data_IF_998631961392
#
_entry.id   IF_998631961392
#
_cell.length_a   1.000
_cell.length_b   1.000
_cell.length_c   1.000
_cell.angle_alpha   90.00
_cell.angle_beta   90.00
_cell.angle_gamma   90.00
#
_symmetry.space_group_name_H-M   'P 1'
#
loop_
_entity.id
_entity.type
_entity.pdbx_description
1 polymer ?
#
# COMPACT_ATOMS: atom_id res chain seq x y z
N UNK A 1 26.83 25.55 -7.69
CA UNK A 1 26.82 23.98 -6.50
C UNK A 1 26.20 24.70 -6.00
N UNK A 2 24.87 24.04 -5.60
CA UNK A 2 23.74 23.96 -4.57
C UNK A 2 23.52 22.24 -4.95
N UNK A 3 23.87 21.36 -4.39
CA UNK A 3 23.42 20.39 -4.19
C UNK A 3 21.78 20.52 -3.14
N UNK A 4 20.92 19.99 -3.94
CA UNK A 4 19.99 20.23 -3.88
C UNK A 4 19.59 18.88 -2.67
N UNK A 5 20.14 19.42 -1.38
CA UNK A 5 20.13 18.36 -0.37
C UNK A 5 18.28 18.17 0.21
N UNK A 6 17.85 17.19 -0.31
CA UNK A 6 16.40 17.06 0.44
C UNK A 6 16.90 17.09 1.85
N UNK A 7 16.17 17.58 2.57
CA UNK A 7 16.29 18.70 3.81
C UNK A 7 15.73 17.81 4.31
N UNK A 8 14.79 16.22 4.21
CA UNK A 8 13.90 15.08 4.85
C UNK A 8 15.13 14.41 5.08
N UNK A 9 16.00 13.96 3.83
CA UNK A 9 17.06 12.99 3.52
C UNK A 9 18.35 12.54 4.71
N UNK A 10 18.87 11.89 5.35
CA UNK A 10 19.68 11.80 6.31
C UNK A 10 20.63 11.57 5.10
N UNK A 11 20.76 10.85 3.78
CA UNK A 11 21.84 10.62 2.92
C UNK A 11 21.39 10.63 1.79
N UNK A 12 22.46 11.23 0.64
CA UNK A 12 22.09 10.92 -1.01
C UNK A 12 21.44 9.38 -1.27
N UNK A 13 22.43 8.76 -0.78
CA UNK A 13 21.71 7.12 -0.94
C UNK A 13 20.36 6.92 -0.84
N UNK A 14 20.02 7.17 0.48
CA UNK A 14 18.87 6.91 1.30
C UNK A 14 17.21 7.72 0.02
N UNK A 15 17.80 8.71 -0.24
CA UNK A 15 16.67 9.80 -0.79
C UNK A 15 16.86 9.26 -2.63
N UNK A 16 17.80 8.83 -3.54
CA UNK A 16 18.11 7.87 -4.37
C UNK A 16 17.36 6.49 -4.23
N UNK A 17 17.08 5.67 -3.44
CA UNK A 17 16.57 4.12 -2.68
C UNK A 17 15.02 5.15 -2.51
N UNK A 18 14.33 5.80 -2.70
CA UNK A 18 13.00 6.52 -2.65
C UNK A 18 12.64 6.95 -1.03
N UNK A 19 13.61 6.98 -0.24
CA UNK A 19 13.33 6.95 1.28
C UNK A 19 12.22 7.90 1.83
N UNK A 20 12.65 9.21 1.05
CA UNK A 20 11.57 10.27 1.46
C UNK A 20 10.41 10.36 1.22
N UNK A 21 10.44 9.37 0.11
CA UNK A 21 8.55 9.28 -0.04
C UNK A 21 8.29 8.46 0.27
N UNK A 22 8.98 7.53 0.64
CA UNK A 22 8.38 6.26 1.74
C UNK A 22 8.00 6.99 3.26
N UNK A 23 8.95 7.74 3.19
CA UNK A 23 8.54 8.71 4.97
C UNK A 23 7.39 9.53 4.51
N UNK A 24 6.82 10.23 3.62
CA UNK A 24 6.16 11.40 3.46
C UNK A 24 4.72 10.43 3.11
N UNK A 25 4.99 9.13 2.58
CA UNK A 25 3.74 8.68 2.22
C UNK A 25 3.28 7.76 3.88
N UNK A 26 4.50 7.59 4.36
CA UNK A 26 4.49 6.86 5.88
C UNK A 26 3.09 7.65 6.45
N UNK A 27 3.73 8.79 6.57
CA UNK A 27 2.76 9.92 7.48
C UNK A 27 2.02 10.35 6.87
N UNK A 28 1.60 10.94 5.59
CA UNK A 28 -0.09 10.38 4.97
C UNK A 28 -1.24 9.43 5.35
N UNK A 29 0.12 8.52 5.17
CA UNK A 29 -1.04 6.75 5.68
C UNK A 29 -1.04 6.57 6.87
N UNK A 30 -0.21 6.77 7.94
CA UNK A 30 -0.69 6.65 9.49
C UNK A 30 -1.84 7.87 9.64
N UNK A 31 -1.56 9.32 8.93
CA UNK A 31 -2.83 9.58 9.58
C UNK A 31 -4.26 9.67 9.05
N UNK A 32 -4.37 9.46 8.04
CA UNK A 32 -5.51 8.73 7.40
C UNK A 32 -6.23 7.92 8.14
N UNK A 33 -5.00 6.55 8.07
CA UNK A 33 -5.69 5.27 8.52
C UNK A 33 -5.59 5.72 10.30
N UNK A 34 -5.22 6.33 10.73
CA UNK A 34 -5.05 6.72 12.17
C UNK A 34 -6.74 6.95 12.42
N UNK A 35 -6.92 8.16 11.65
CA UNK A 35 -8.43 9.17 11.78
C UNK A 35 -9.36 7.91 11.81
N UNK A 36 -9.23 6.60 10.53
CA UNK A 36 -10.43 5.68 10.41
C UNK A 36 -10.70 4.55 11.48
N UNK A 37 -9.71 4.61 12.36
CA UNK A 37 -9.88 3.42 13.41
C UNK A 37 -10.45 4.36 14.31
N UNK A 38 -9.97 5.92 14.69
CA UNK A 38 -10.63 6.27 15.47
C UNK A 38 -11.73 7.01 15.33
N UNK A 39 -12.68 6.54 14.05
CA UNK A 39 -13.82 6.96 13.68
C UNK A 39 -14.64 5.40 14.16
N UNK A 40 -14.11 4.30 14.08
CA UNK A 40 -14.84 3.01 13.65
C UNK A 40 -14.67 2.69 15.44
N UNK A 41 -13.60 3.05 16.46
CA UNK A 41 -13.40 3.25 17.94
C UNK A 41 -14.26 3.57 18.48
N UNK A 42 -15.19 4.85 17.84
CA UNK A 42 -16.05 5.21 18.67
C UNK A 42 -17.48 5.24 18.36
N UNK A 43 -17.56 4.66 16.88
CA UNK A 43 -18.63 3.80 16.53
C UNK A 43 -19.38 2.60 17.30
N UNK A 44 -17.81 1.75 17.93
CA UNK A 44 -18.54 0.88 18.97
C UNK A 44 -18.48 1.17 20.21
N UNK A 45 -17.48 1.98 20.43
CA UNK A 45 -17.85 2.89 22.12
C UNK A 45 -19.05 3.48 22.29
N UNK A 46 -20.20 3.45 21.63
CA UNK A 46 -21.27 3.76 21.31
C UNK A 46 -22.33 2.72 21.26
N UNK A 47 -21.71 1.98 20.90
CA UNK A 47 -23.06 0.24 20.54
C UNK A 47 -22.70 -0.31 22.19
N UNK A 48 -21.64 -0.53 22.19
CA UNK A 48 -21.22 -0.84 23.63
C UNK A 48 -22.16 0.05 25.01
N UNK A 49 -21.91 1.23 24.79
CA UNK A 49 -22.70 2.29 26.07
C UNK A 49 -23.92 1.97 26.06
N UNK A 50 -24.88 1.78 24.31
CA UNK A 50 -26.04 1.54 24.57
C UNK A 50 -26.55 0.02 24.93
N UNK A 51 -25.60 -0.62 24.48
CA UNK A 51 -25.98 -2.35 25.44
C UNK A 51 -25.89 -2.23 26.75
N UNK A 52 -24.95 -1.78 27.58
CA UNK A 52 -25.15 -1.39 28.39
C UNK A 52 -26.12 -0.41 29.08
N UNK A 53 -26.92 0.30 28.78
CA UNK A 53 -27.91 1.23 28.81
C UNK A 53 -29.32 0.07 28.97
N UNK A 54 -29.53 -0.60 27.91
CA UNK A 54 -30.34 -1.74 28.03
C UNK A 54 -30.32 -2.69 28.98
N UNK A 55 -29.02 -3.07 29.30
CA UNK A 55 -29.23 -4.23 30.69
C UNK A 55 -29.42 -3.39 31.93
N UNK A 56 -28.92 -2.37 31.86
CA UNK A 56 -29.22 -1.64 33.28
C UNK A 56 -30.90 -1.32 33.52
N UNK A 57 -31.42 -0.89 32.50
CA UNK A 57 -32.67 -0.67 32.63
C UNK A 57 -33.43 -2.39 32.58
N UNK A 58 -33.12 -3.11 32.18
CA UNK A 58 -33.71 -4.61 32.35
C UNK A 58 -33.55 -5.00 33.63
N UNK A 59 -32.33 -4.76 34.40
CA UNK A 59 -31.81 -4.85 35.90
C UNK A 59 -33.40 -3.64 36.41
N UNK A 60 -33.66 -2.80 36.40
CA UNK A 60 -34.34 -2.25 37.17
C UNK A 60 -35.94 -2.78 37.04
N UNK A 61 -36.34 -2.70 35.51
CA UNK A 61 -37.43 -3.85 35.73
C UNK A 61 -38.30 -5.17 35.96
N UNK A 62 -36.70 -5.68 36.05
CA UNK A 62 -36.99 -7.17 36.61
C UNK A 62 -37.39 -6.88 38.48
N UNK A 63 -37.37 -5.86 38.88
CA UNK A 63 -37.58 -5.32 40.05
C UNK A 63 -39.17 -4.55 40.57
N UNK A 64 -39.49 -4.19 39.51
CA UNK A 64 -41.17 -3.57 39.43
C UNK A 64 -41.95 -4.24 40.03
N UNK A 65 -41.85 -5.61 39.55
CA UNK A 65 -42.99 -6.29 40.04
C UNK A 65 -43.24 -7.28 41.18
N UNK A 66 -42.66 -6.65 42.46
CA UNK A 66 -42.35 -7.64 43.69
C UNK A 66 -43.08 -7.36 44.71
N UNK A 67 -43.62 -6.18 44.56
CA UNK A 67 -44.04 -5.47 46.33
C UNK A 67 -45.47 -5.20 45.96
N UNK A 68 -46.33 -5.12 44.68
CA UNK A 68 -47.77 -4.58 44.59
C UNK A 68 -48.80 -5.30 45.64
N UNK A 69 -48.66 -6.74 45.25
CA UNK A 69 -49.27 -7.59 45.74
C UNK A 69 -49.21 -7.96 47.43
N UNK A 70 -48.42 -7.22 48.11
CA UNK A 70 -48.13 -8.06 49.43
C UNK A 70 -49.04 -7.82 50.10
N UNK A 71 -50.23 -6.54 50.57
CA UNK A 71 -50.73 -5.77 51.00
C UNK A 71 -52.22 -5.41 50.77
N UNK A 72 -53.19 -5.64 49.59
CA UNK A 72 -54.24 -5.18 49.18
C UNK A 72 -55.26 -5.06 50.46
N UNK A 73 -54.97 -5.60 51.43
CA UNK A 73 -55.90 -5.87 52.93
C UNK A 73 -55.93 -4.64 53.27
N UNK A 74 -57.10 -3.47 53.84
CA UNK A 74 -57.32 -2.51 54.88
C UNK A 74 -56.92 -3.00 56.77
N UNK A 75 -55.82 -2.03 57.18
CA UNK A 75 -55.39 -2.60 58.26
C UNK A 75 -56.62 -2.24 59.26
N UNK A 76 -56.40 -2.73 60.41
CA UNK A 76 -57.56 -3.21 61.62
C UNK A 76 -57.25 -1.34 62.49
N UNK A 77 -55.64 -0.97 62.56
CA UNK A 77 -55.38 0.28 63.44
C UNK A 77 -54.49 1.31 62.82
N UNK A 78 -54.96 2.44 62.92
CA UNK A 78 -53.45 3.47 62.62
C UNK A 78 -52.02 3.44 63.11
N UNK A 79 -51.63 2.67 64.38
CA UNK A 79 -50.55 1.89 64.65
C UNK A 79 -49.86 0.63 64.11
N UNK A 80 -50.70 -0.40 63.36
CA UNK A 80 -50.89 -0.77 62.45
C UNK A 80 -50.19 -0.01 60.98
N UNK A 81 -50.71 0.53 60.70
CA UNK A 81 -50.30 1.16 59.30
C UNK A 81 -49.18 1.67 59.51
N UNK A 82 -48.80 2.72 60.47
CA UNK A 82 -47.59 3.12 60.38
C UNK A 82 -46.35 2.34 60.98
N UNK A 83 -46.68 1.06 61.20
CA UNK A 83 -45.50 -0.07 61.39
C UNK A 83 -45.88 -0.38 59.78
N UNK A 84 -46.67 -0.44 59.03
CA UNK A 84 -46.37 -0.84 58.33
C UNK A 84 -45.98 -0.06 56.77
N UNK A 85 -45.71 1.05 56.79
CA UNK A 85 -45.60 2.32 56.09
C UNK A 85 -44.13 2.06 56.53
N UNK A 86 -43.46 1.56 57.91
CA UNK A 86 -42.11 1.47 57.94
C UNK A 86 -41.64 0.73 57.37
N UNK A 87 -42.51 -0.54 57.34
CA UNK A 87 -41.55 -1.96 57.09
C UNK A 87 -41.50 -1.63 54.94
N UNK A 88 -42.79 -1.39 54.88
CA UNK A 88 -42.28 -0.71 53.57
C UNK A 88 -41.39 -0.13 52.79
N UNK A 89 -40.85 0.74 53.53
CA UNK A 89 -39.90 2.25 53.11
C UNK A 89 -38.70 1.39 53.41
N UNK A 90 -38.38 0.46 54.27
CA UNK A 90 -37.54 -0.59 54.68
C UNK A 90 -37.02 -1.63 53.25
N UNK A 91 -38.42 -2.23 53.10
CA UNK A 91 -38.41 -3.26 52.33
C UNK A 91 -37.11 -2.35 50.77
N UNK A 92 -38.24 -1.60 50.61
CA UNK A 92 -38.01 -0.60 49.08
C UNK A 92 -36.49 0.21 49.26
N UNK A 93 -35.75 0.27 50.53
CA UNK A 93 -34.35 0.78 50.79
C UNK A 93 -33.60 0.19 50.76
N UNK A 94 -33.79 -1.70 51.30
CA UNK A 94 -33.23 -2.70 50.42
C UNK A 94 -33.21 -2.99 49.50
N UNK A 95 -34.36 -3.09 48.69
CA UNK A 95 -34.69 -3.25 47.27
C UNK A 95 -33.73 -2.39 46.24
N UNK A 96 -33.85 -1.31 46.56
CA UNK A 96 -32.86 -0.13 45.94
C UNK A 96 -31.22 -0.49 46.30
N UNK A 97 -30.76 -0.77 47.31
CA UNK A 97 -29.48 -1.31 47.70
C UNK A 97 -29.00 -2.18 46.67
N UNK A 98 -29.99 -3.55 46.40
CA UNK A 98 -29.47 -4.81 46.29
C UNK A 98 -29.87 -4.13 44.21
N UNK A 99 -30.43 -3.60 43.90
CA UNK A 99 -30.41 -2.89 42.56
C UNK A 99 -29.52 -2.24 42.40
N UNK A 100 -28.73 -1.58 43.19
CA UNK A 100 -27.27 -0.55 43.36
C UNK A 100 -26.24 -1.45 42.96
N UNK A 101 -26.54 -2.74 44.05
CA UNK A 101 -25.17 -3.12 43.62
C UNK A 101 -25.11 -4.10 42.94
N UNK A 102 -26.21 -4.52 42.06
CA UNK A 102 -26.32 -5.39 40.78
C UNK A 102 -25.67 -4.34 39.74
N UNK A 103 -26.52 -3.15 39.62
CA UNK A 103 -25.72 -2.64 38.72
C UNK A 103 -24.27 -2.25 38.68
N UNK A 104 -23.94 -2.12 39.67
CA UNK A 104 -22.78 -1.50 39.67
C UNK A 104 -21.88 -3.13 39.22
N UNK A 105 -22.19 -4.33 39.69
CA UNK A 105 -21.63 -5.65 39.23
C UNK A 105 -21.78 -5.87 37.80
N UNK A 106 -22.92 -5.37 37.58
CA UNK A 106 -23.03 -5.27 35.79
C UNK A 106 -22.30 -4.30 35.02
N UNK A 107 -22.00 -3.13 35.34
CA UNK A 107 -21.38 -2.02 34.87
C UNK A 107 -20.05 -2.40 34.74
N UNK A 108 -19.27 -2.39 36.40
CA UNK A 108 -17.90 -3.40 36.30
C UNK A 108 -17.50 -4.47 35.01
N UNK A 109 -18.11 -5.22 34.83
CA UNK A 109 -18.69 -6.34 34.47
C UNK A 109 -18.01 -6.38 32.51
N UNK A 110 -19.33 -5.35 32.35
CA UNK A 110 -19.20 -4.86 30.82
C UNK A 110 -18.29 -4.14 30.60
N UNK A 111 -17.89 -3.10 31.34
CA UNK A 111 -16.97 -2.15 31.41
C UNK A 111 -15.69 -2.80 30.67
N UNK A 112 -15.30 -3.97 31.72
CA UNK A 112 -14.08 -4.53 31.41
C UNK A 112 -13.89 -5.18 30.22
N UNK A 113 -15.36 -6.34 29.65
CA UNK A 113 -15.23 -6.90 28.39
C UNK A 113 -15.40 -5.89 27.31
N UNK A 114 -15.93 -4.84 27.51
CA UNK A 114 -15.64 -3.59 26.29
C UNK A 114 -14.23 -3.27 26.12
N UNK A 115 -13.93 -3.10 27.42
CA UNK A 115 -11.93 -2.67 27.46
C UNK A 115 -11.32 -3.89 26.79
N UNK A 116 -11.78 -5.33 26.69
CA UNK A 116 -11.35 -6.37 26.04
C UNK A 116 -11.24 -6.23 24.60
N UNK A 117 -12.64 -6.28 24.61
CA UNK A 117 -12.96 -6.35 22.86
C UNK A 117 -12.41 -5.14 22.40
N UNK A 118 -12.19 -3.77 22.75
CA UNK A 118 -11.54 -2.64 22.61
C UNK A 118 -10.49 -3.17 21.61
N UNK A 119 -9.29 -3.83 23.18
CA UNK A 119 -8.00 -3.68 22.94
C UNK A 119 -7.82 -4.74 21.25
N UNK A 120 -8.62 -5.76 21.41
CA UNK A 120 -8.58 -7.21 20.56
C UNK A 120 -9.07 -6.18 19.26
N UNK A 121 -10.03 -5.15 18.89
CA UNK A 121 -10.39 -4.44 17.88
C UNK A 121 -9.11 -3.68 17.48
N UNK A 122 -8.26 -3.22 18.21
CA UNK A 122 -7.38 -1.73 17.80
C UNK A 122 -6.16 -2.97 17.36
N UNK A 123 -5.65 -3.95 17.77
CA UNK A 123 -4.89 -5.42 17.54
C UNK A 123 -4.79 -5.54 15.84
N UNK A 124 -5.93 -5.69 15.83
CA UNK A 124 -6.56 -5.89 14.36
C UNK A 124 -6.81 -5.52 13.51
N UNK A 125 -7.31 -3.88 14.01
CA UNK A 125 -7.42 -3.16 12.90
C UNK A 125 -5.24 -2.73 12.82
N UNK A 126 -4.65 -3.19 13.17
CA UNK A 126 -3.48 -2.47 13.54
C UNK A 126 -2.90 -3.41 12.22
N UNK A 127 -3.15 -4.60 12.87
CA UNK A 127 -2.31 -5.85 12.03
C UNK A 127 -2.97 -5.51 10.75
N UNK A 128 -3.98 -5.11 10.28
CA UNK A 128 -4.43 -5.18 8.73
C UNK A 128 -4.21 -4.09 8.29
N UNK A 129 -3.90 -2.81 9.45
CA UNK A 129 -2.99 -1.66 8.57
C UNK A 129 -1.56 -1.70 8.21
N UNK A 130 -0.77 -2.76 9.18
CA UNK A 130 0.62 -3.04 8.35
C UNK A 130 0.44 -3.61 7.33
N UNK A 131 -0.33 -4.59 7.45
CA UNK A 131 -0.43 -5.63 6.06
C UNK A 131 -0.54 -4.61 4.70
N UNK A 132 -1.31 -4.09 4.61
CA UNK A 132 -2.08 -2.86 3.72
C UNK A 132 -0.56 -2.03 3.69
N UNK A 133 0.34 -1.23 4.60
CA UNK A 133 1.19 -1.12 4.28
C UNK A 133 2.51 -1.49 3.53
N UNK A 134 2.56 -2.35 3.89
CA UNK A 134 2.96 -3.60 3.40
C UNK A 134 3.67 -3.64 1.86
N UNK A 135 1.79 -4.02 1.52
CA UNK A 135 1.00 -4.20 0.25
C UNK A 135 1.77 -2.83 -0.34
N UNK A 136 1.26 -1.79 0.27
CA UNK A 136 1.56 -0.22 -0.48
C UNK A 136 3.28 -0.08 -0.10
N UNK A 137 3.85 -0.84 0.21
CA UNK A 137 5.53 -0.42 0.20
C UNK A 137 6.22 -1.13 -1.33
N UNK A 138 5.62 -2.48 -1.60
CA UNK A 138 5.76 -3.46 -2.61
C UNK A 138 4.94 -2.67 -3.71
N UNK A 139 4.26 -2.28 -3.92
CA UNK A 139 3.73 -1.37 -4.87
C UNK A 139 4.60 0.01 -5.60
N UNK A 140 4.82 0.92 -4.26
CA UNK A 140 5.64 1.83 -5.01
C UNK A 140 7.04 1.39 -5.12
N UNK A 141 7.78 -0.10 -4.56
CA UNK A 141 9.18 -0.39 -4.80
C UNK A 141 9.11 -1.07 -6.19
N UNK A 142 8.20 -1.36 -6.63
CA UNK A 142 7.79 -2.01 -8.19
C UNK A 142 7.58 -1.04 -8.68
N UNK A 143 6.66 0.03 -8.71
CA UNK A 143 6.50 1.17 -9.44
C UNK A 143 7.90 2.15 -9.85
N UNK A 144 8.80 2.49 -8.90
CA UNK A 144 9.86 3.08 -8.92
C UNK A 144 11.22 2.25 -9.80
N UNK A 145 11.23 0.78 -9.18
CA UNK A 145 12.10 -0.23 -10.09
C UNK A 145 12.16 -0.86 -11.51
N UNK A 146 10.45 0.21 -11.73
CA UNK A 146 10.25 -0.14 -13.03
C UNK A 146 10.12 1.32 -13.83
N UNK A 147 10.50 2.67 -13.58
CA UNK A 147 10.40 3.56 -13.74
C UNK A 147 11.65 3.74 -14.77
N UNK A 148 11.72 4.95 -15.61
CA UNK A 148 12.51 4.79 -17.37
C UNK A 148 13.82 5.66 -16.21
N UNK A 149 13.89 6.35 -14.76
CA UNK A 149 14.88 6.67 -13.81
C UNK A 149 15.83 5.66 -13.44
N UNK A 150 15.10 4.82 -13.19
CA UNK A 150 15.73 3.40 -12.62
C UNK A 150 16.59 2.40 -13.47
N UNK A 151 15.91 2.53 -14.69
CA UNK A 151 16.34 1.76 -16.05
C UNK A 151 17.80 2.46 -16.61
N UNK A 152 17.38 3.65 -16.44
CA UNK A 152 18.57 4.45 -17.03
C UNK A 152 19.92 4.32 -15.77
N UNK A 153 19.70 4.49 -14.70
CA UNK A 153 20.69 4.14 -13.66
C UNK A 153 21.14 3.24 -14.07
N UNK A 154 20.55 2.03 -14.04
CA UNK A 154 21.01 0.53 -14.07
C UNK A 154 21.86 0.54 -15.20
N UNK A 155 21.50 1.03 -16.17
CA UNK A 155 22.08 0.60 -17.67
C UNK A 155 23.62 1.83 -17.32
N UNK A 156 23.48 2.89 -16.68
CA UNK A 156 24.85 3.69 -16.46
C UNK A 156 26.36 3.37 -15.55
N UNK A 157 25.56 2.59 -14.32
CA UNK A 157 26.22 2.01 -13.49
C UNK A 157 26.66 0.17 -14.23
N UNK A 158 25.96 0.09 -15.14
CA UNK A 158 26.65 -1.30 -15.65
C UNK A 158 27.82 -0.81 -17.06
N UNK A 159 27.28 0.14 -17.57
CA UNK A 159 28.41 0.77 -18.41
C UNK A 159 29.56 1.03 -17.58
N UNK A 160 29.18 1.44 -16.40
CA UNK A 160 30.52 2.09 -16.01
C UNK A 160 31.96 1.43 -15.45
N UNK A 161 30.79 0.02 -14.88
CA UNK A 161 31.57 -0.95 -14.29
C UNK A 161 32.60 -1.54 -15.56
N UNK A 162 31.77 -2.04 -16.58
CA UNK A 162 32.38 -2.61 -18.07
C UNK A 162 33.53 -1.71 -18.25
N UNK A 163 33.22 -0.68 -18.78
CA UNK A 163 34.27 0.03 -18.67
C UNK A 163 35.31 0.38 -17.72
N UNK A 164 35.39 0.53 -16.94
CA UNK A 164 36.34 0.12 -15.17
C UNK A 164 37.37 -1.38 -15.89
N UNK A 165 36.39 -2.45 -15.72
CA UNK A 165 37.06 -3.96 -16.06
C UNK A 165 38.18 -3.74 -17.74
N UNK A 166 37.72 -3.23 -18.71
CA UNK A 166 38.02 -3.18 -19.49
C UNK A 166 39.27 -2.24 -19.59
N UNK A 167 39.83 -0.93 -19.14
CA UNK A 167 40.79 -0.10 -18.34
C UNK A 167 41.85 -0.94 -17.76
N UNK A 168 41.29 -1.87 -16.62
CA UNK A 168 42.08 -2.55 -15.94
C UNK A 168 42.85 -3.73 -16.26
N UNK A 169 42.04 -3.78 -17.12
CA UNK A 169 42.76 -5.40 -18.06
C UNK A 169 43.56 -4.87 -19.39
N UNK A 170 43.67 -3.27 -19.60
CA UNK A 170 44.73 -2.36 -20.14
C UNK A 170 45.67 -2.27 -19.39
N UNK A 171 45.90 -1.55 -18.06
CA UNK A 171 46.92 -1.75 -17.27
C UNK A 171 47.70 -2.70 -16.49
N UNK A 172 46.89 -3.67 -16.52
CA UNK A 172 47.73 -4.81 -15.72
C UNK A 172 48.69 -5.43 -17.15
N UNK A 173 48.78 -5.20 -18.17
CA UNK A 173 49.62 -5.63 -18.85
C UNK A 173 50.00 -6.99 -19.59
N UNK A 174 48.48 -7.47 -19.09
CA UNK A 174 48.38 -9.40 -19.17
C UNK A 174 48.27 -9.75 -20.89
N UNK A 175 47.58 -8.63 -21.84
CA UNK A 175 47.19 -8.58 -22.99
C UNK A 175 48.79 -9.05 -23.86
N UNK A 176 49.97 -8.46 -22.94
CA UNK A 176 51.17 -8.22 -23.97
C UNK A 176 51.49 -9.70 -24.00
N UNK A 177 51.05 -10.44 -22.93
CA UNK A 177 51.61 -12.03 -22.81
C UNK A 177 50.97 -13.35 -23.38
N UNK A 178 49.26 -13.10 -23.81
CA UNK A 178 48.39 -14.02 -24.38
C UNK A 178 48.31 -13.75 -25.84
N UNK A 179 48.48 -15.05 -26.79
CA UNK A 179 48.07 -15.02 -28.36
C UNK A 179 46.52 -14.90 -28.62
N UNK A 180 46.01 -14.00 -29.41
CA UNK A 180 44.54 -13.84 -29.80
C UNK A 180 44.13 -14.24 -31.39
N UNK A 181 43.81 -14.80 -30.96
CA UNK A 181 42.67 -15.52 -32.69
C UNK A 181 41.69 -14.22 -33.33
N UNK A 182 41.06 -13.60 -32.49
CA UNK A 182 40.22 -12.79 -32.74
C UNK A 182 41.35 -11.21 -33.56
N UNK A 183 42.58 -10.80 -33.14
CA UNK A 183 43.13 -9.77 -33.43
C UNK A 183 44.14 -10.01 -34.30
N UNK A 184 43.83 -9.51 -35.70
CA UNK A 184 45.14 -9.22 -36.72
C UNK A 184 46.07 -9.03 -36.57
N UNK A 185 46.29 -7.99 -35.14
CA UNK A 185 47.95 -7.27 -34.69
C UNK A 185 48.10 -7.25 -33.64
N UNK A 186 48.68 -7.48 -33.11
CA UNK A 186 49.48 -7.41 -31.44
C UNK A 186 49.63 -5.99 -30.94
N UNK A 187 48.89 -4.95 -32.40
CA UNK A 187 49.07 -3.80 -31.55
C UNK A 187 47.70 -3.69 -31.10
N UNK A 188 46.61 -4.16 -31.86
CA UNK A 188 44.97 -4.28 -31.58
C UNK A 188 44.92 -5.31 -30.57
N UNK A 189 45.63 -6.31 -30.16
CA UNK A 189 45.52 -7.13 -29.11
C UNK A 189 45.48 -6.52 -27.89
N UNK A 190 46.64 -5.71 -27.66
CA UNK A 190 47.28 -5.11 -26.02
C UNK A 190 46.68 -3.95 -26.13
N UNK A 191 45.82 -3.45 -27.47
CA UNK A 191 45.21 -2.25 -26.71
C UNK A 191 43.17 -2.55 -26.79
N UNK A 192 43.39 -4.09 -26.06
CA UNK A 192 42.38 -4.17 -25.64
C UNK A 192 40.60 -4.56 -26.94
N UNK A 193 41.58 -4.59 -28.57
CA UNK A 193 40.21 -4.87 -29.70
C UNK A 193 39.75 -5.89 -29.42
N UNK A 194 40.00 -7.34 -28.81
CA UNK A 194 38.63 -8.39 -28.84
C UNK A 194 38.24 -8.30 -27.27
N UNK A 195 38.60 -7.57 -26.36
CA UNK A 195 37.89 -7.10 -25.70
C UNK A 195 36.44 -6.38 -25.63
N UNK A 196 36.69 -5.55 -26.25
CA UNK A 196 35.51 -4.67 -26.57
C UNK A 196 34.30 -5.64 -27.10
N UNK A 197 34.16 -6.58 -27.86
CA UNK A 197 33.20 -7.18 -28.02
C UNK A 197 32.73 -8.45 -27.24
N UNK A 198 33.62 -8.66 -26.18
CA UNK A 198 33.36 -9.36 -24.76
C UNK A 198 33.01 -8.03 -24.15
N UNK A 199 32.80 -7.08 -23.94
CA UNK A 199 32.45 -6.36 -23.02
C UNK A 199 30.93 -5.66 -23.41
N UNK A 200 30.34 -5.90 -24.39
CA UNK A 200 29.47 -5.66 -25.76
C UNK A 200 28.80 -7.20 -24.93
N UNK A 201 29.54 -8.38 -25.11
CA UNK A 201 28.50 -9.40 -24.56
C UNK A 201 28.00 -9.82 -23.41
N UNK A 202 29.07 -9.14 -22.47
CA UNK A 202 28.58 -9.22 -21.00
C UNK A 202 27.70 -8.10 -20.88
N UNK A 203 27.51 -7.01 -21.48
CA UNK A 203 26.36 -5.97 -21.25
C UNK A 203 25.14 -6.22 -21.79
N UNK A 204 24.60 -7.19 -22.92
CA UNK A 204 23.76 -7.57 -23.19
C UNK A 204 23.17 -9.12 -22.74
N UNK A 205 24.39 -9.91 -21.77
CA UNK A 205 23.90 -10.50 -21.14
C UNK A 205 23.17 -10.54 -19.76
N UNK A 206 24.17 -9.32 -19.65
CA UNK A 206 23.43 -8.70 -17.86
C UNK A 206 22.12 -8.15 -17.90
N UNK A 207 22.20 -7.15 -19.33
CA UNK A 207 20.57 -6.67 -19.51
C UNK A 207 19.37 -7.47 -19.73
N UNK A 208 19.43 -8.70 -20.59
CA UNK A 208 19.01 -9.07 -20.62
C UNK A 208 18.20 -9.94 -19.13
N UNK A 209 18.93 -10.30 -18.49
CA UNK A 209 18.99 -11.05 -16.93
C UNK A 209 17.70 -9.28 -16.63
N UNK A 210 18.32 -8.27 -16.47
CA UNK A 210 17.85 -7.73 -15.82
C UNK A 210 16.65 -6.52 -16.28
N UNK A 211 16.01 -6.89 -17.61
CA UNK A 211 15.23 -6.71 -18.54
C UNK A 211 14.11 -7.92 -17.93
N UNK A 212 14.32 -8.87 -17.99
CA UNK A 212 13.83 -10.18 -17.19
C UNK A 212 13.21 -9.70 -15.87
N UNK A 213 13.46 -9.12 -14.78
CA UNK A 213 13.17 -8.73 -13.78
C UNK A 213 12.34 -7.33 -13.64
N UNK A 214 12.79 -6.29 -14.69
CA UNK A 214 11.58 -5.22 -14.33
C UNK A 214 10.51 -5.80 -15.35
N UNK A 215 10.44 -6.66 -16.20
CA UNK A 215 8.91 -7.04 -16.50
C UNK A 215 8.29 -7.89 -15.40
N UNK A 216 8.63 -8.43 -14.85
CA UNK A 216 8.40 -9.21 -13.52
C UNK A 216 7.50 -8.13 -12.35
N UNK A 217 8.15 -6.82 -12.24
CA UNK A 217 7.81 -6.03 -11.62
C UNK A 217 6.60 -5.50 -12.57
N UNK A 218 7.20 -5.00 -13.70
CA UNK A 218 5.64 -4.69 -14.38
C UNK A 218 4.45 -4.75 -14.08
N UNK A 219 4.41 -6.41 -14.48
CA UNK A 219 3.73 -7.13 -14.30
C UNK A 219 3.17 -7.48 -12.81
N UNK A 220 3.38 -6.88 -11.51
CA UNK A 220 2.87 -6.98 -10.60
C UNK A 220 2.23 -5.84 -10.23
N UNK A 221 3.12 -4.26 -10.73
CA UNK A 221 1.99 -3.10 -10.74
C UNK A 221 0.72 -3.24 -11.42
N UNK A 222 0.84 -3.97 -12.49
CA UNK A 222 -0.72 -4.46 -13.35
C UNK A 222 -1.63 -5.11 -13.09
N UNK A 223 -1.23 -6.11 -12.13
CA UNK A 223 -2.25 -6.92 -11.10
C UNK A 223 -2.72 -6.69 -9.93
N UNK A 224 -1.68 -5.10 -9.52
CA UNK A 224 -2.29 -4.27 -8.63
C UNK A 224 -3.55 -3.13 -8.83
N UNK A 225 -3.60 -2.69 -10.03
CA UNK A 225 -4.48 -1.86 -10.74
C UNK A 225 -5.52 -2.49 -11.03
N UNK A 226 -4.96 -3.91 -11.37
CA UNK A 226 -6.80 -4.73 -11.70
C UNK A 226 -7.37 -5.39 -10.50
N UNK A 227 -6.56 -5.62 -8.96
CA UNK A 227 -7.15 -5.83 -7.99
C UNK A 227 -8.12 -4.42 -7.60
N UNK A 228 -7.45 -3.30 -7.54
CA UNK A 228 -7.62 -2.06 -6.80
C UNK A 228 -9.09 -1.67 -7.72
N UNK A 229 -9.49 -1.85 -9.22
CA UNK A 229 -10.23 -1.40 -9.71
C UNK A 229 -11.41 -2.30 -9.85
N UNK A 230 -10.78 -4.15 -9.44
CA UNK A 230 -12.23 -5.02 -8.69
C UNK A 230 -12.53 -4.72 -7.68
N UNK A 231 -12.06 -4.23 -6.68
CA UNK A 231 -12.70 -3.71 -5.62
C UNK A 231 -13.40 -2.39 -5.75
N UNK A 232 -13.06 -1.46 -6.55
CA UNK A 232 -13.67 0.09 -6.63
C UNK A 232 -14.98 -0.73 -7.50
N UNK A 233 -15.24 -1.66 -8.29
CA UNK A 233 -16.25 -2.38 -8.67
C UNK A 233 -17.48 -3.26 -8.43
N UNK A 234 -16.72 -4.07 -7.06
CA UNK A 234 -17.18 -4.67 -5.75
C UNK A 234 -18.17 -3.76 -5.01
N UNK A 235 -17.63 -2.21 -4.54
CA UNK A 235 -18.02 -0.87 -3.57
C UNK A 235 -18.88 -0.50 -4.74
N UNK A 236 -19.08 -0.59 -5.83
CA UNK A 236 -19.82 0.60 -6.80
C UNK A 236 -21.01 -0.51 -6.63
N UNK A 237 -21.06 -1.11 -6.38
CA UNK A 237 -22.68 -2.34 -6.63
C UNK A 237 -22.70 -3.50 -5.18
N UNK A 238 -21.96 -2.80 -4.41
CA UNK A 238 -22.60 -2.93 -2.84
C UNK A 238 -23.60 -2.28 -2.51
N UNK A 239 -25.29 -3.24 -2.45
CA UNK A 239 -26.04 -2.85 -1.93
C UNK A 239 -26.50 -2.83 -0.82
N UNK A 240 -26.42 -1.86 0.36
CA UNK A 240 -26.96 -2.00 1.60
C UNK A 240 -28.07 -2.50 1.88
N UNK A 241 -28.07 -3.54 2.37
CA UNK A 241 -29.36 -4.00 2.57
C UNK A 241 -30.56 -3.32 3.29
N UNK A 242 -30.00 -2.92 4.75
CA UNK A 242 -30.74 -2.27 5.44
C UNK A 242 -31.87 -1.00 4.89
N UNK A 243 -31.27 -0.64 3.85
CA UNK A 243 -32.17 0.38 2.81
C UNK A 243 -32.97 0.11 2.48
N UNK A 244 -33.59 -1.30 2.05
CA UNK A 244 -34.11 -2.02 0.97
C UNK A 244 -34.95 -2.86 1.64
N UNK A 245 -34.93 -3.11 2.54
CA UNK A 245 -35.92 -3.62 3.86
C UNK A 245 -36.81 -3.12 4.18
N UNK A 246 -38.02 -3.21 3.83
CA UNK A 246 -39.32 -2.39 4.65
C UNK A 246 -39.64 -3.34 5.87
N UNK A 247 -40.27 -2.37 6.76
CA UNK A 247 -40.96 -3.35 8.06
C UNK A 247 -41.97 -4.11 7.58
N UNK A 248 -41.90 -5.32 7.73
CA UNK A 248 -42.67 -6.40 7.77
C UNK A 248 -44.20 -5.72 7.72
N UNK A 249 -45.41 -5.95 6.83
CA UNK A 249 -46.88 -5.19 6.96
C UNK A 249 -47.79 -6.14 7.98
N UNK A 250 -47.12 -7.55 7.88
CA UNK A 250 -48.23 -8.27 8.60
C UNK A 250 -49.00 -8.99 7.66
N UNK A 251 -49.12 -8.60 6.10
CA UNK A 251 -50.18 -9.72 5.21
C UNK A 251 -48.81 -10.19 4.24
N UNK A 252 -48.98 -11.13 4.49
CA UNK A 252 -48.08 -12.63 3.99
C UNK A 252 -47.74 -12.05 2.37
N UNK A 253 -48.75 -11.73 1.54
CA UNK A 253 -48.56 -11.96 0.38
C UNK A 253 -48.06 -10.54 -0.09
N UNK A 254 -47.82 -9.51 0.84
CA UNK A 254 -47.23 -8.36 0.72
C UNK A 254 -45.65 -8.80 0.94
N UNK A 255 -45.81 -9.11 1.83
CA UNK A 255 -44.07 -9.64 2.67
C UNK A 255 -43.15 -10.06 1.73
N UNK A 256 -43.94 -11.08 0.82
CA UNK A 256 -43.70 -12.26 -0.29
C UNK A 256 -43.29 -11.70 -1.46
N UNK A 257 -44.04 -10.49 -1.70
CA UNK A 257 -43.50 -9.59 -2.64
C UNK A 257 -42.64 -8.89 -2.76
N UNK A 258 -42.22 -8.31 -1.62
CA UNK A 258 -41.48 -7.46 -1.03
C UNK A 258 -40.03 -8.09 -0.92
N UNK A 259 -39.98 -9.19 0.19
CA UNK A 259 -38.87 -10.50 -0.29
C UNK A 259 -38.53 -10.27 -1.94
N UNK A 260 -39.36 -11.03 -2.42
CA UNK A 260 -38.79 -11.00 -3.70
C UNK A 260 -38.51 -9.86 -4.86
N UNK A 261 -39.05 -9.02 -4.24
CA UNK A 261 -38.28 -7.44 -4.77
C UNK A 261 -36.65 -7.26 -4.93
N UNK A 262 -36.85 -7.53 -3.30
CA UNK A 262 -35.38 -7.67 -2.78
C UNK A 262 -34.27 -8.59 -3.54
N UNK A 263 -34.96 -9.85 -3.28
CA UNK A 263 -33.84 -10.67 -4.28
C UNK A 263 -33.75 -10.14 -5.65
N UNK A 264 -34.84 -9.92 -6.76
CA UNK A 264 -34.52 -9.72 -7.98
C UNK A 264 -33.13 -8.14 -8.07
N UNK A 265 -33.28 -6.84 -6.99
CA UNK A 265 -32.65 -5.70 -7.10
C UNK A 265 -31.23 -6.34 -6.60
N UNK A 266 -31.00 -7.80 -5.67
CA UNK A 266 -29.64 -7.89 -5.11
C UNK A 266 -28.95 -8.70 -6.57
N UNK A 267 -29.92 -9.55 -6.87
CA UNK A 267 -29.59 -10.55 -8.32
C UNK A 267 -29.16 -9.46 -9.26
N UNK A 268 -29.68 -8.46 -9.86
CA UNK A 268 -29.62 -7.71 -10.72
C UNK A 268 -28.05 -7.02 -10.45
N UNK A 269 -27.87 -6.01 -9.34
CA UNK A 269 -26.97 -5.95 -9.03
C UNK A 269 -25.60 -6.81 -9.40
N UNK A 270 -25.97 -7.94 -8.52
CA UNK A 270 -24.48 -9.03 -8.74
C UNK A 270 -24.19 -9.27 -10.37
N UNK A 271 -25.57 -9.07 -11.28
CA UNK A 271 -25.28 -9.76 -12.53
C UNK A 271 -24.51 -8.66 -13.14
N UNK A 272 -24.51 -7.15 -13.03
CA UNK A 272 -24.20 -5.93 -13.54
C UNK A 272 -22.59 -5.97 -12.75
N UNK A 273 -22.59 -6.16 -11.61
CA UNK A 273 -21.24 -6.09 -10.97
C UNK A 273 -20.31 -7.33 -12.08
N UNK A 274 -20.71 -8.11 -12.32
CA UNK A 274 -20.02 -9.36 -12.83
C UNK A 274 -19.30 -9.08 -14.29
N UNK A 275 -20.88 -8.82 -15.11
CA UNK A 275 -20.97 -7.85 -16.60
C UNK A 275 -19.30 -6.66 -15.97
N UNK A 276 -19.38 -5.70 -15.68
CA UNK A 276 -18.65 -4.83 -15.74
C UNK A 276 -17.29 -5.57 -14.93
N UNK A 277 -17.39 -6.26 -14.35
CA UNK A 277 -15.57 -7.32 -13.45
C UNK A 277 -15.36 -7.53 -15.28
N UNK A 278 -15.80 -8.51 -15.51
CA UNK A 278 -15.36 -8.88 -17.04
C UNK A 278 -14.64 -7.92 -17.83
N UNK A 279 -15.70 -7.10 -17.90
CA UNK A 279 -15.28 -5.72 -19.23
C UNK A 279 -14.01 -5.01 -18.53
N UNK A 280 -13.72 -5.01 -17.86
CA UNK A 280 -12.64 -4.24 -16.75
C UNK A 280 -11.70 -5.51 -16.68
N UNK A 281 -11.54 -6.22 -16.93
CA UNK A 281 -10.39 -7.61 -16.84
C UNK A 281 -9.78 -7.73 -18.32
N UNK A 282 -11.07 -7.74 -19.02
CA UNK A 282 -10.46 -8.04 -20.18
C UNK A 282 -10.31 -6.73 -21.12
N UNK A 283 -10.52 -5.59 -20.91
CA UNK A 283 -9.85 -4.35 -21.34
C UNK A 283 -8.43 -3.77 -20.40
N UNK A 284 -8.06 -4.25 -19.47
CA UNK A 284 -6.80 -4.22 -18.39
C UNK A 284 -6.02 -5.28 -18.95
N UNK A 285 -6.33 -6.45 -19.81
CA UNK A 285 -5.51 -7.95 -19.97
C UNK A 285 -4.96 -7.28 -21.50
N UNK A 286 -5.61 -6.57 -22.60
CA UNK A 286 -5.57 -6.53 -23.92
C UNK A 286 -4.70 -4.86 -23.46
N UNK A 287 -4.65 -4.03 -22.76
CA UNK A 287 -3.76 -2.88 -22.43
C UNK A 287 -2.72 -3.48 -22.22
N UNK A 288 -2.48 -4.12 -20.83
CA UNK A 288 -1.52 -4.43 -20.48
C UNK A 288 -0.08 -5.25 -21.34
N UNK A 289 -1.05 -6.53 -22.53
CA UNK A 289 0.04 -7.00 -23.28
C UNK A 289 1.08 -5.91 -24.01
N UNK A 290 0.38 -4.89 -24.85
CA UNK A 290 0.39 -3.99 -25.58
C UNK A 290 1.50 -3.10 -24.62
N UNK A 291 1.25 -2.59 -23.64
CA UNK A 291 2.01 -2.10 -22.50
C UNK A 291 3.10 -2.53 -22.35
N UNK A 292 3.21 -3.92 -21.60
CA UNK A 292 4.36 -4.59 -21.29
C UNK A 292 5.40 -4.59 -22.42
N UNK A 293 4.94 -4.87 -23.92
CA UNK A 293 5.89 -5.23 -25.13
C UNK A 293 6.36 -3.57 -25.29
N UNK A 294 5.70 -2.54 -25.09
CA UNK A 294 5.86 -1.00 -25.33
C UNK A 294 7.75 -0.86 -24.37
N UNK A 295 6.86 -1.35 -22.79
CA UNK A 295 8.13 -1.35 -21.69
C UNK A 295 9.05 -2.11 -22.00
N UNK A 296 9.02 -3.40 -22.53
CA UNK A 296 10.19 -4.14 -23.30
C UNK A 296 11.31 -3.24 -24.03
N UNK A 297 10.83 -3.06 -24.98
CA UNK A 297 11.20 -1.85 -26.35
C UNK A 297 11.59 -0.88 -25.76
N UNK A 298 11.13 -0.09 -24.93
CA UNK A 298 11.81 0.92 -24.05
C UNK A 298 13.09 0.84 -23.33
N UNK A 299 12.99 -0.21 -22.40
CA UNK A 299 14.05 -1.00 -21.80
C UNK A 299 15.18 -1.09 -22.51
N UNK A 300 15.16 -1.96 -23.81
CA UNK A 300 15.78 -2.28 -25.00
C UNK A 300 16.66 -1.40 -25.49
N UNK A 301 16.05 -0.03 -25.95
CA UNK A 301 16.65 0.88 -26.58
C UNK A 301 17.44 1.55 -25.71
N UNK A 302 17.02 1.75 -24.22
CA UNK A 302 18.28 2.46 -23.31
C UNK A 302 19.05 1.17 -23.27
N UNK A 303 19.22 0.31 -23.14
CA UNK A 303 20.17 -0.39 -22.59
C UNK A 303 21.17 -0.31 -24.20
N UNK A 304 20.52 -0.67 -25.26
CA UNK A 304 21.23 -1.12 -26.07
C UNK A 304 22.02 0.64 -26.77
N UNK A 305 21.48 1.90 -26.02
CA UNK A 305 22.21 2.97 -26.05
C UNK A 305 23.19 3.41 -25.48
N UNK A 306 23.19 3.23 -24.06
CA UNK A 306 24.85 2.85 -23.05
C UNK A 306 25.49 1.54 -23.66
N UNK A 307 25.07 1.31 -24.16
CA UNK A 307 25.86 -0.10 -24.94
C UNK A 307 26.64 0.18 -26.28
N UNK A 308 26.17 1.25 -26.70
CA UNK A 308 26.75 1.92 -27.94
C UNK A 308 27.50 2.94 -27.30
N UNK A 309 27.35 3.95 -26.65
CA UNK A 309 27.83 4.64 -25.80
C UNK A 309 29.18 4.41 -25.18
N UNK A 310 29.51 3.04 -24.28
CA UNK A 310 29.92 2.14 -23.78
C UNK A 310 30.91 1.94 -24.70
N UNK A 311 30.91 1.10 -26.18
CA UNK A 311 31.69 0.56 -27.23
C UNK A 311 32.63 2.14 -27.31
N UNK A 312 31.87 3.06 -28.14
CA UNK A 312 32.33 4.50 -28.69
C UNK A 312 33.52 4.42 -27.15
N UNK A 313 33.00 4.67 -25.65
CA UNK A 313 34.08 5.13 -24.98
C UNK A 313 35.43 4.55 -25.02
N UNK A 314 35.19 2.88 -25.00
CA UNK A 314 35.80 2.26 -25.06
C UNK A 314 37.28 2.22 -26.49
N UNK A 315 36.38 2.87 -27.63
CA UNK A 315 37.51 3.37 -29.03
C UNK A 315 37.72 4.24 -28.60
N UNK A 316 37.78 5.46 -27.74
CA UNK A 316 38.52 6.71 -27.32
C UNK A 316 39.57 6.51 -26.77
N UNK A 317 39.23 4.99 -25.34
CA UNK A 317 40.30 5.42 -24.46
C UNK A 317 41.77 4.55 -24.93
N UNK A 318 41.14 3.22 -26.19
CA UNK A 318 42.07 2.35 -26.37
C UNK A 318 43.57 3.08 -26.97
N UNK A 319 44.44 2.43 -26.89
CA UNK A 319 45.91 2.67 -26.87
C UNK A 319 46.41 4.13 -26.28
N UNK A 320 45.74 4.94 -25.42
CA UNK A 320 46.07 6.27 -24.60
C UNK A 320 47.05 5.82 -23.53
N UNK A 321 48.49 6.39 -23.56
CA UNK A 321 49.57 6.00 -22.68
C UNK A 321 48.94 6.67 -21.40
N UNK A 322 47.93 7.20 -20.99
CA UNK A 322 47.68 7.91 -20.03
C UNK A 322 46.43 6.90 -19.28
N UNK A 323 46.66 5.54 -19.24
CA UNK A 323 44.95 4.66 -19.50
C UNK A 323 44.83 5.09 -18.01
N UNK A 324 46.06 4.85 -17.11
CA UNK A 324 46.18 4.86 -15.75
C UNK A 324 45.26 6.05 -15.30
N UNK A 325 45.79 6.72 -15.82
CA UNK A 325 45.54 8.47 -15.28
C UNK A 325 43.75 8.45 -15.36
N UNK A 326 42.97 8.10 -16.47
CA UNK A 326 41.93 7.68 -16.87
C UNK A 326 41.05 7.10 -15.96
N UNK A 327 41.73 5.59 -15.59
CA UNK A 327 41.30 4.62 -14.81
C UNK A 327 40.77 5.47 -13.58
N UNK A 328 41.57 6.16 -13.24
CA UNK A 328 41.80 6.58 -11.76
C UNK A 328 40.67 8.05 -12.01
N UNK A 329 40.41 8.63 -12.57
CA UNK A 329 39.49 9.93 -12.95
C UNK A 329 37.88 8.95 -12.90
N UNK A 330 37.92 7.61 -13.76
CA UNK A 330 36.75 7.31 -14.18
C UNK A 330 36.33 6.52 -12.54
N UNK A 331 36.66 6.03 -12.01
CA UNK A 331 36.86 5.62 -10.33
C UNK A 331 36.50 6.66 -9.24
N UNK A 332 36.88 7.74 -10.07
CA UNK A 332 36.81 8.52 -8.91
C UNK A 332 34.95 9.55 -9.18
N UNK A 333 34.61 9.59 -11.11
CA UNK A 333 33.75 10.78 -11.08
C UNK A 333 32.57 9.21 -11.75
N UNK A 334 31.47 9.20 -11.43
CA UNK A 334 30.17 8.53 -11.52
C UNK A 334 30.00 9.33 -12.88
N UNK A 335 29.44 8.46 -13.60
CA UNK A 335 28.70 8.87 -14.72
C UNK A 335 27.32 9.77 -14.15
N UNK A 336 26.70 9.54 -13.29
CA UNK A 336 25.57 10.44 -12.65
C UNK A 336 25.27 12.36 -12.90
N UNK A 337 26.82 12.80 -12.52
CA UNK A 337 27.06 14.33 -12.73
C UNK A 337 26.52 15.02 -14.00
N UNK A 338 26.53 14.15 -15.30
CA UNK A 338 25.79 14.98 -16.84
C UNK A 338 24.16 14.19 -16.49
N UNK A 339 23.93 13.07 -15.94
CA UNK A 339 22.33 12.41 -15.91
C UNK A 339 21.66 13.34 -15.10
N UNK A 340 22.24 13.84 -13.90
CA UNK A 340 21.11 14.79 -12.63
C UNK A 340 20.62 15.88 -13.56
N UNK A 341 21.69 16.68 -14.31
CA UNK A 341 21.04 17.61 -15.34
C UNK A 341 20.01 17.57 -16.35
N UNK A 342 20.18 16.07 -17.12
CA UNK A 342 19.17 16.21 -17.78
C UNK A 342 18.14 15.81 -17.13
N UNK A 343 18.23 15.05 -16.04
CA UNK A 343 17.04 14.49 -15.12
C UNK A 343 16.26 15.72 -14.97
N UNK A 344 17.46 16.97 -13.95
CA UNK A 344 16.19 18.07 -13.52
C UNK A 344 16.06 18.78 -14.46
N UNK A 345 16.26 18.59 -15.31
CA UNK A 345 15.34 19.37 -17.24
C UNK A 345 13.95 18.56 -17.45
N UNK A 346 14.39 17.23 -17.38
CA UNK A 346 13.50 16.27 -17.65
C UNK A 346 12.27 16.39 -16.56
N UNK A 347 12.15 16.16 -15.26
CA UNK A 347 11.78 16.07 -14.25
C UNK A 347 11.03 18.00 -13.49
N UNK A 348 11.82 18.84 -14.61
CA UNK A 348 10.88 19.96 -14.84
C UNK A 348 10.10 20.31 -15.77
N UNK A 349 10.44 19.18 -17.13
CA UNK A 349 9.12 18.99 -18.19
C UNK A 349 7.85 18.59 -17.87
N UNK A 350 7.94 17.16 -17.01
CA UNK A 350 6.87 16.67 -16.66
C UNK A 350 6.44 17.10 -15.78
N UNK A 351 6.92 17.65 -14.55
CA UNK A 351 5.95 18.23 -13.89
C UNK A 351 5.36 19.93 -14.20
N UNK A 352 5.91 20.30 -15.16
CA UNK A 352 4.80 21.12 -15.55
C UNK A 352 3.92 20.81 -16.52
N UNK A 353 4.18 19.41 -17.55
CA UNK A 353 3.35 19.00 -18.03
C UNK A 353 1.82 18.58 -17.08
N UNK A 354 2.08 17.73 -16.10
CA UNK A 354 1.16 17.51 -14.76
C UNK A 354 0.56 18.73 -14.78
N UNK A 355 0.84 19.56 -14.24
CA UNK A 355 0.84 21.40 -13.91
C UNK A 355 -0.39 21.78 -14.90
N UNK A 356 0.03 21.46 -16.62
CA UNK A 356 -0.55 21.87 -17.72
C UNK A 356 -2.15 21.48 -17.76
N UNK A 357 -2.09 19.68 -17.29
CA UNK A 357 -2.96 19.18 -17.27
C UNK A 357 -4.17 19.20 -16.54
N UNK A 358 -3.87 19.47 -15.15
CA UNK A 358 -4.68 20.21 -14.34
C UNK A 358 -5.20 21.55 -14.14
N UNK A 359 -4.58 22.12 -15.08
CA UNK A 359 -5.05 23.52 -14.88
C UNK A 359 -6.30 23.61 -16.77
N UNK A 360 -6.35 22.79 -17.16
CA UNK A 360 -6.95 22.22 -18.13
C UNK A 360 -8.50 21.74 -17.95
N UNK A 361 -8.59 21.00 -16.94
CA UNK A 361 -9.46 20.07 -16.81
C UNK A 361 -10.59 21.15 -15.50
#
# INVERSE_FOLDING_TARGET
MTMLHCTLCPTLQYHLDGGCIEDNQREAFKEAGGQIVQKQLAHFWEACHHEMQVGLQEIEDSFEDTTKDLFDEPSLSPLMDLQRIEILAEIDRNKAKEIQKQKDKYTAKKTEETRRQCNQFRDLAYKMYLHYWEEMKDYAQNWFQSSDYFINHEASLLREKLEIAFMESLVDGKLTRVACALCDTLEQHVGGGCLDDYQKHAFKETTNQKKGVMMFKYRQVLQWDVEIGLEEISKKYEVEVDDLIEEPTGDWFVDQQNEKRLGDILLASYDQKIIEQRRFMQYKMDNSRAWLDQKWQHAENVYNHHMIKMGEYLQTVRGKPNIAEILQNRKRGMLDDEMEKVYESWAKEEAEKAANAANNS
#
